data_IF_221829229988
#
_entry.id   IF_221829229988
#
_cell.length_a   1.000
_cell.length_b   1.000
_cell.length_c   1.000
_cell.angle_alpha   90.00
_cell.angle_beta   90.00
_cell.angle_gamma   90.00
#
_symmetry.space_group_name_H-M   'P 1'
#
loop_
_entity.id
_entity.type
_entity.pdbx_description
1 polymer ?
#
# COMPACT_ATOMS: atom_id res chain seq x y z
N UNK A 1 19.89 5.72 -36.34
CA UNK A 1 19.41 4.54 -36.00
C UNK A 1 18.64 4.57 -37.90
N UNK A 2 18.81 3.72 -38.47
CA UNK A 2 17.73 3.89 -40.00
C UNK A 2 16.18 3.42 -39.86
N UNK A 3 16.08 2.55 -38.77
CA UNK A 3 14.81 2.41 -38.08
C UNK A 3 13.89 3.42 -37.75
N UNK A 4 14.25 4.63 -37.48
CA UNK A 4 13.78 5.56 -37.03
C UNK A 4 13.18 6.44 -38.60
N UNK A 5 12.74 6.11 -39.66
CA UNK A 5 12.44 6.34 -41.34
C UNK A 5 11.46 5.33 -41.41
N UNK A 6 11.70 4.78 -40.88
CA UNK A 6 10.03 3.57 -41.13
C UNK A 6 8.63 4.37 -41.00
N UNK A 7 7.49 4.21 -41.65
CA UNK A 7 6.33 4.61 -41.56
C UNK A 7 5.54 3.73 -39.64
N UNK A 8 5.01 4.90 -39.00
CA UNK A 8 4.42 4.03 -37.84
C UNK A 8 3.75 3.05 -37.89
N UNK A 9 3.20 2.23 -38.81
CA UNK A 9 2.56 0.82 -38.68
C UNK A 9 3.99 -0.12 -39.07
N UNK A 10 4.91 0.23 -39.71
CA UNK A 10 6.45 -0.36 -39.78
C UNK A 10 7.10 -0.79 -38.36
N UNK A 11 6.89 0.68 -37.92
CA UNK A 11 7.25 0.58 -36.27
C UNK A 11 6.22 -0.03 -35.47
N UNK A 12 5.48 0.17 -35.39
CA UNK A 12 4.41 -0.34 -34.48
C UNK A 12 4.39 -1.78 -34.44
N UNK A 13 4.80 -2.49 -35.70
CA UNK A 13 4.69 -4.18 -35.89
C UNK A 13 6.01 -4.24 -35.06
N UNK A 14 7.29 -3.71 -35.53
CA UNK A 14 8.84 -3.98 -35.20
C UNK A 14 8.48 -4.18 -33.59
N UNK A 15 7.98 -3.11 -33.09
CA UNK A 15 8.06 -2.68 -31.22
C UNK A 15 7.30 -3.90 -30.42
N UNK A 16 6.35 -4.43 -31.40
CA UNK A 16 5.25 -5.81 -31.22
C UNK A 16 6.42 -6.78 -30.76
N UNK A 17 7.15 -7.07 -31.49
CA UNK A 17 7.92 -8.40 -31.33
C UNK A 17 8.91 -8.08 -30.03
N UNK A 18 8.94 -6.78 -29.16
CA UNK A 18 10.10 -6.70 -28.26
C UNK A 18 9.37 -6.96 -26.82
N UNK A 19 10.02 -7.46 -25.83
CA UNK A 19 9.40 -7.57 -24.32
C UNK A 19 9.69 -6.35 -23.41
N UNK A 20 8.65 -5.91 -22.47
CA UNK A 20 8.82 -4.31 -22.01
C UNK A 20 10.37 -4.04 -21.77
N UNK A 21 10.87 -5.18 -20.93
CA UNK A 21 12.17 -4.75 -20.84
C UNK A 21 13.09 -4.37 -22.05
N UNK A 22 13.39 -5.38 -23.26
CA UNK A 22 13.91 -4.95 -24.21
C UNK A 22 13.54 -3.69 -25.51
N UNK A 23 12.04 -3.23 -25.08
CA UNK A 23 11.37 -2.41 -25.48
C UNK A 23 12.36 -0.29 -24.24
N UNK A 24 12.38 -0.91 -23.26
CA UNK A 24 13.23 -0.33 -22.16
C UNK A 24 14.40 -0.17 -22.50
N UNK A 25 15.20 -0.83 -22.70
CA UNK A 25 16.32 -0.83 -23.08
C UNK A 25 17.09 -0.08 -24.29
N UNK A 26 15.90 -0.57 -25.68
CA UNK A 26 16.12 0.45 -26.75
C UNK A 26 15.83 2.00 -26.23
N UNK A 27 14.90 2.39 -25.45
CA UNK A 27 14.69 3.25 -25.23
C UNK A 27 15.80 4.17 -24.74
N UNK A 28 17.35 3.58 -24.12
CA UNK A 28 18.15 4.18 -23.85
C UNK A 28 19.18 4.37 -24.84
N UNK A 29 18.57 4.41 -25.95
CA UNK A 29 19.39 4.42 -27.25
C UNK A 29 19.32 6.04 -27.29
N UNK A 30 18.23 7.21 -27.41
CA UNK A 30 17.77 7.96 -27.75
C UNK A 30 16.12 8.60 -27.11
N UNK A 31 16.53 10.04 -27.11
CA UNK A 31 14.97 10.56 -26.31
C UNK A 31 14.24 10.38 -27.53
N UNK A 32 14.32 10.55 -28.98
CA UNK A 32 13.72 9.99 -30.14
C UNK A 32 13.12 8.54 -30.04
N UNK A 33 13.92 7.59 -29.83
CA UNK A 33 13.48 6.17 -29.89
C UNK A 33 12.64 5.59 -28.89
N UNK A 34 12.84 6.50 -27.14
CA UNK A 34 12.10 6.81 -26.34
C UNK A 34 10.54 7.05 -26.37
N UNK A 35 10.49 8.29 -27.20
CA UNK A 35 9.01 8.81 -27.70
C UNK A 35 8.63 8.43 -28.84
N UNK A 36 8.87 7.39 -29.53
CA UNK A 36 8.60 6.97 -30.92
C UNK A 36 8.33 5.37 -30.11
N UNK A 37 8.49 4.83 -28.90
CA UNK A 37 7.80 3.49 -28.43
C UNK A 37 6.85 3.90 -27.55
N UNK A 38 6.92 4.84 -27.25
CA UNK A 38 6.01 5.62 -26.26
C UNK A 38 4.69 5.82 -27.00
N UNK A 39 4.64 6.33 -28.09
CA UNK A 39 3.52 6.98 -29.00
C UNK A 39 2.89 5.56 -29.59
N UNK A 40 3.91 4.84 -30.43
CA UNK A 40 3.18 3.39 -30.82
C UNK A 40 2.75 2.24 -29.99
N UNK A 41 3.53 2.28 -28.52
CA UNK A 41 3.28 0.87 -27.84
C UNK A 41 2.43 1.64 -26.56
N UNK A 42 1.80 2.58 -26.65
CA UNK A 42 1.13 3.32 -25.47
C UNK A 42 -0.31 2.26 -24.95
N UNK A 43 -0.79 1.84 -26.26
CA UNK A 43 -1.90 0.59 -26.20
C UNK A 43 -1.49 -0.70 -24.86
N UNK A 44 0.18 -1.37 -25.13
CA UNK A 44 0.64 -2.54 -24.13
C UNK A 44 1.00 -1.56 -23.04
N UNK A 45 1.54 -0.47 -22.94
CA UNK A 45 1.71 0.30 -21.79
C UNK A 45 0.24 0.54 -20.75
N UNK A 46 -0.73 0.87 -21.15
CA UNK A 46 -2.29 0.38 -20.40
C UNK A 46 -2.92 -0.45 -20.19
N UNK A 47 -2.06 -1.39 -20.55
CA UNK A 47 -2.34 -2.92 -19.94
C UNK A 47 -1.30 -3.09 -18.69
N UNK A 48 -0.39 -2.52 -18.67
CA UNK A 48 0.63 -2.78 -17.54
C UNK A 48 -0.36 -2.05 -15.84
N UNK A 49 -0.58 -3.05 -15.09
CA UNK A 49 -1.19 -1.82 -14.13
C UNK A 49 -0.47 -1.53 -13.43
N UNK A 50 0.59 -1.72 -13.16
CA UNK A 50 1.64 -1.25 -12.04
C UNK A 50 3.25 -1.43 -12.32
N UNK A 51 3.92 -0.88 -11.39
CA UNK A 51 4.99 -1.16 -10.93
C UNK A 51 5.65 -0.64 -9.92
N UNK A 52 6.44 -1.81 -9.08
CA UNK A 52 6.46 -1.33 -8.22
C UNK A 52 8.42 -1.56 -7.51
N UNK A 53 8.58 -0.74 -6.60
CA UNK A 53 9.70 -0.68 -6.19
C UNK A 53 10.42 -1.75 -5.03
N UNK A 54 11.37 -2.67 -4.93
CA UNK A 54 11.42 -3.68 -3.70
C UNK A 54 13.04 -2.84 -3.31
N UNK A 55 12.78 -2.87 -2.14
CA UNK A 55 13.93 -2.13 -1.06
C UNK A 55 13.96 -3.31 0.02
N UNK A 56 14.75 -4.32 0.05
CA UNK A 56 14.95 -5.41 0.99
C UNK A 56 16.40 -5.77 1.06
N UNK A 57 17.26 -5.00 0.47
CA UNK A 57 18.47 -5.00 0.77
C UNK A 57 19.28 -3.12 0.97
N UNK A 58 19.86 -2.92 1.48
CA UNK A 58 20.46 -1.88 1.99
C UNK A 58 21.54 -0.98 0.63
N UNK A 59 22.02 -2.30 -0.30
CA UNK A 59 22.17 -1.91 -1.43
C UNK A 59 21.60 -1.94 -2.48
N UNK A 60 21.01 -3.37 -2.36
CA UNK A 60 20.14 -3.67 -4.09
C UNK A 60 19.04 -3.53 -4.05
N UNK A 61 18.08 -3.05 -4.74
CA UNK A 61 16.65 -3.14 -5.45
C UNK A 61 16.50 -3.52 -6.35
N UNK A 62 14.87 -4.01 -6.72
CA UNK A 62 14.59 -4.61 -7.66
C UNK A 62 13.43 -3.23 -8.08
N UNK A 63 12.84 -3.70 -9.34
CA UNK A 63 11.80 -3.26 -10.14
C UNK A 63 10.94 -3.72 -10.63
N UNK A 64 9.77 -4.49 -10.14
CA UNK A 64 9.01 -5.20 -10.77
C UNK A 64 7.67 -4.87 -11.50
N UNK A 65 7.00 -4.83 -12.59
CA UNK A 65 6.02 -4.79 -13.28
C UNK A 65 5.29 -5.77 -13.56
N UNK A 66 4.27 -5.48 -13.79
CA UNK A 66 2.94 -6.87 -14.18
C UNK A 66 2.11 -6.46 -14.85
N UNK A 67 1.45 -6.85 -15.69
CA UNK A 67 0.64 -6.86 -17.19
C UNK A 67 -0.29 -8.10 -17.24
N UNK A 68 -1.68 -8.05 -17.88
CA UNK A 68 -2.18 -9.27 -17.86
C UNK A 68 -1.26 -10.65 -18.46
N UNK A 69 -0.44 -10.03 -19.71
CA UNK A 69 0.62 -10.95 -20.23
C UNK A 69 1.90 -11.11 -20.11
N UNK A 70 2.06 -10.07 -19.66
CA UNK A 70 3.53 -9.59 -19.52
C UNK A 70 4.33 -9.35 -18.04
N UNK A 71 5.62 -9.48 -17.82
CA UNK A 71 6.20 -8.76 -16.38
C UNK A 71 7.65 -8.41 -16.70
N UNK A 72 8.07 -6.95 -16.09
CA UNK A 72 8.84 -6.60 -16.10
C UNK A 72 9.60 -6.84 -14.86
N UNK A 73 10.87 -7.06 -14.72
CA UNK A 73 12.13 -6.98 -13.53
C UNK A 73 13.27 -6.87 -13.89
N UNK A 74 13.54 -5.46 -13.00
CA UNK A 74 14.87 -5.31 -13.29
C UNK A 74 15.49 -5.15 -11.63
N UNK A 75 16.76 -5.18 -11.81
CA UNK A 75 17.42 -5.27 -10.89
C UNK A 75 19.09 -3.99 -10.78
N UNK A 76 18.90 -3.44 -9.64
CA UNK A 76 19.96 -2.53 -9.42
C UNK A 76 20.47 -2.59 -8.24
N UNK A 77 21.92 -3.09 -8.44
CA UNK A 77 23.16 -3.11 -6.89
C UNK A 77 24.19 -1.96 -7.74
N UNK A 78 24.61 -1.89 -6.82
CA UNK A 78 26.22 -1.09 -6.31
C UNK A 78 27.23 -1.95 -7.15
N UNK A 79 27.78 -1.53 -7.95
CA UNK A 79 28.92 -1.98 -8.74
C UNK A 79 30.24 -2.28 -8.05
N UNK A 80 30.74 -3.07 -8.02
CA UNK A 80 31.83 -3.72 -7.37
C UNK A 80 33.22 -3.47 -7.48
N UNK A 81 33.51 -2.33 -8.38
CA UNK A 81 35.12 -1.75 -8.69
C UNK A 81 34.86 -0.74 -10.00
N UNK A 82 35.93 -0.49 -10.48
CA UNK A 82 36.17 0.58 -11.64
C UNK A 82 35.91 0.39 -12.82
N UNK A 83 35.64 -0.97 -13.53
CA UNK A 83 35.56 -1.60 -14.64
C UNK A 83 34.39 -1.18 -15.23
N UNK A 84 33.60 -1.08 -16.27
CA UNK A 84 32.22 -0.72 -16.57
C UNK A 84 32.45 0.22 -17.42
N UNK A 85 31.54 0.41 -18.93
CA UNK A 85 31.77 1.28 -19.85
C UNK A 85 30.37 2.04 -19.25
N UNK A 86 30.70 3.48 -19.27
CA UNK A 86 29.68 4.30 -18.54
C UNK A 86 28.36 4.48 -19.86
N UNK A 87 27.07 4.35 -19.36
CA UNK A 87 26.08 4.27 -20.21
C UNK A 87 25.29 5.34 -20.12
N UNK A 88 24.29 6.36 -20.38
CA UNK A 88 23.47 6.44 -20.38
C UNK A 88 22.23 6.05 -20.06
N UNK A 89 22.14 5.18 -18.75
CA UNK A 89 20.92 4.29 -18.60
C UNK A 89 19.91 5.47 -18.04
N UNK A 90 18.19 5.27 -18.00
CA UNK A 90 17.29 5.74 -17.38
C UNK A 90 17.66 7.15 -17.59
N UNK A 91 18.15 7.89 -18.65
CA UNK A 91 18.40 9.48 -18.51
C UNK A 91 19.57 9.61 -17.80
N UNK A 92 20.30 9.03 -17.21
CA UNK A 92 21.38 9.47 -15.96
C UNK A 92 22.52 9.48 -16.37
N UNK A 93 23.20 10.62 -15.94
CA UNK A 93 24.60 10.64 -16.32
C UNK A 93 25.69 9.79 -16.71
N UNK A 94 25.97 9.77 -17.32
CA UNK A 94 27.46 8.57 -17.89
C UNK A 94 28.36 8.64 -16.70
N UNK A 95 28.36 7.60 -15.95
CA UNK A 95 29.19 7.19 -14.74
C UNK A 95 28.34 7.24 -13.37
N UNK A 96 26.91 7.18 -13.94
CA UNK A 96 26.00 7.01 -12.33
C UNK A 96 25.93 5.46 -12.83
N UNK A 97 25.72 4.59 -13.51
CA UNK A 97 24.93 3.63 -13.99
C UNK A 97 25.19 2.69 -15.17
N UNK A 98 25.97 1.58 -15.18
CA UNK A 98 26.28 0.99 -16.36
C UNK A 98 25.33 -0.78 -16.49
N UNK A 99 25.16 -1.24 -17.64
CA UNK A 99 24.54 -2.31 -17.49
C UNK A 99 25.42 -3.35 -17.05
N UNK A 100 25.08 -4.13 -16.32
CA UNK A 100 25.30 -5.73 -16.02
C UNK A 100 25.52 -6.57 -16.80
N UNK A 101 26.15 -7.35 -17.64
CA UNK A 101 25.91 -8.30 -19.02
C UNK A 101 27.04 -9.19 -18.85
N UNK A 102 26.56 -10.03 -17.48
CA UNK A 102 27.59 -11.54 -17.78
C UNK A 102 26.69 -12.20 -17.64
N UNK A 103 25.89 -13.31 -18.58
CA UNK A 103 24.91 -14.39 -18.47
C UNK A 103 23.96 -14.23 -17.30
N UNK A 104 22.65 -15.55 -18.23
CA UNK A 104 21.73 -14.73 -17.88
C UNK A 104 20.05 -14.30 -17.21
N UNK A 105 20.56 -13.03 -16.41
CA UNK A 105 19.42 -12.11 -16.10
C UNK A 105 19.85 -10.87 -17.21
N UNK A 106 19.38 -10.91 -17.96
CA UNK A 106 19.55 -9.87 -18.54
C UNK A 106 19.22 -8.03 -18.57
N UNK A 107 18.93 -8.05 -17.16
CA UNK A 107 17.96 -7.05 -16.86
C UNK A 107 19.03 -6.56 -15.34
N UNK A 108 20.12 -6.63 -15.02
CA UNK A 108 20.27 -6.30 -13.87
C UNK A 108 21.29 -4.94 -14.28
N UNK A 109 21.49 -3.82 -13.37
CA UNK A 109 22.07 -2.56 -13.90
C UNK A 109 22.69 -2.18 -12.18
N UNK A 110 24.14 -1.64 -12.78
CA UNK A 110 25.42 -1.75 -11.76
C UNK A 110 25.29 -0.22 -11.44
N UNK A 111 25.21 0.58 -9.96
CA UNK A 111 24.92 1.94 -10.14
C UNK A 111 26.14 2.73 -9.23
N UNK A 112 26.77 3.90 -9.32
CA UNK A 112 28.26 4.02 -8.49
C UNK A 112 27.74 5.05 -7.63
N UNK A 113 26.87 5.74 -7.68
CA UNK A 113 26.28 7.15 -6.99
C UNK A 113 25.29 6.67 -5.88
N UNK A 114 25.14 7.52 -4.81
CA UNK A 114 23.77 7.14 -3.78
C UNK A 114 22.49 6.41 -4.23
N UNK A 115 21.97 5.38 -3.61
CA UNK A 115 21.03 4.74 -4.12
C UNK A 115 19.47 5.29 -4.34
N UNK A 116 19.32 6.28 -2.95
CA UNK A 116 18.47 7.62 -3.43
C UNK A 116 18.25 8.05 -4.76
N UNK A 117 19.19 8.71 -4.91
CA UNK A 117 19.41 9.59 -6.37
C UNK A 117 19.62 8.13 -7.32
N UNK A 118 19.74 6.96 -7.33
CA UNK A 118 19.64 6.46 -8.74
C UNK A 118 18.21 6.11 -8.36
N UNK A 119 17.79 5.88 -7.44
CA UNK A 119 16.04 5.09 -7.55
C UNK A 119 15.18 6.29 -8.07
N UNK A 120 15.20 7.76 -7.52
CA UNK A 120 14.71 8.90 -7.67
C UNK A 120 14.78 9.06 -9.59
N UNK A 121 15.93 8.73 -9.90
CA UNK A 121 16.05 9.31 -11.44
C UNK A 121 15.48 7.91 -12.30
N UNK A 122 15.76 6.58 -11.48
CA UNK A 122 15.37 5.74 -12.54
C UNK A 122 13.43 5.43 -12.05
N UNK A 123 12.97 6.13 -11.35
CA UNK A 123 11.60 6.33 -11.15
C UNK A 123 11.10 7.73 -12.07
N UNK A 124 12.14 8.59 -12.78
CA UNK A 124 11.21 9.71 -13.39
C UNK A 124 11.44 9.05 -14.49
N UNK A 125 12.47 8.77 -14.79
CA UNK A 125 12.39 7.87 -16.38
C UNK A 125 11.50 6.92 -16.56
N UNK A 126 11.01 6.06 -15.45
CA UNK A 126 9.71 4.96 -15.90
C UNK A 126 8.46 5.38 -16.33
N UNK A 127 8.59 6.84 -15.44
CA UNK A 127 7.27 7.49 -15.22
C UNK A 127 7.20 8.08 -16.39
N UNK A 128 8.24 8.84 -17.04
CA UNK A 128 8.15 9.52 -18.45
C UNK A 128 7.39 8.22 -19.50
N UNK A 129 8.47 6.97 -19.08
CA UNK A 129 8.57 5.92 -20.39
C UNK A 129 6.97 5.59 -20.13
N UNK A 130 6.74 5.10 -19.48
CA UNK A 130 5.06 3.84 -19.00
C UNK A 130 3.60 4.83 -18.53
N UNK A 131 4.45 6.28 -18.34
CA UNK A 131 2.94 7.06 -17.82
C UNK A 131 2.23 7.28 -16.44
N UNK A 132 1.10 8.12 -16.33
CA UNK A 132 0.91 8.08 -15.10
C UNK A 132 -0.59 7.27 -14.96
N UNK A 133 -0.60 6.67 -15.82
CA UNK A 133 -1.68 5.55 -15.76
C UNK A 133 -1.81 4.50 -14.73
N UNK A 134 -0.54 3.86 -14.84
CA UNK A 134 0.13 3.24 -14.09
C UNK A 134 0.48 3.31 -11.86
N UNK A 135 0.06 2.12 -11.47
CA UNK A 135 0.08 2.31 -10.18
C UNK A 135 1.60 2.02 -9.74
N UNK A 136 2.01 3.39 -9.38
CA UNK A 136 3.48 2.89 -9.29
C UNK A 136 3.49 2.87 -7.47
N UNK A 137 4.32 2.13 -7.21
CA UNK A 137 4.40 1.26 -5.41
C UNK A 137 5.64 1.39 -4.72
N UNK A 138 5.54 1.27 -3.78
CA UNK A 138 7.28 1.39 -2.99
C UNK A 138 6.99 0.13 -2.04
N UNK A 139 7.86 -0.91 -1.82
CA UNK A 139 7.56 -1.78 -0.92
C UNK A 139 9.38 -1.90 0.07
N UNK A 140 9.44 -1.72 1.00
CA UNK A 140 10.31 -1.51 1.86
C UNK A 140 10.18 -2.84 3.31
N UNK A 141 11.34 -3.58 3.33
CA UNK A 141 10.73 -4.82 4.35
C UNK A 141 12.60 -4.84 4.88
N UNK A 142 12.00 -4.70 6.26
CA UNK A 142 13.66 -4.83 6.92
C UNK A 142 14.47 -4.44 6.72
N UNK A 143 14.82 -3.02 6.67
CA UNK A 143 15.32 -2.61 6.37
C UNK A 143 15.78 -1.56 7.25
N UNK A 144 17.13 -1.07 7.22
CA UNK A 144 17.47 0.04 8.26
C UNK A 144 17.17 1.31 7.91
N UNK A 145 16.69 1.85 6.34
CA UNK A 145 16.74 3.13 6.21
C UNK A 145 15.36 3.21 5.85
N UNK A 146 14.47 3.98 5.73
CA UNK A 146 13.32 4.30 5.04
C UNK A 146 13.83 4.80 3.95
N UNK A 147 12.41 4.39 2.91
CA UNK A 147 12.87 4.59 1.67
C UNK A 147 12.35 5.75 0.99
N UNK A 148 12.77 5.64 -0.36
CA UNK A 148 13.52 7.53 -0.89
C UNK A 148 12.12 8.33 -1.58
N UNK A 149 11.51 9.71 -1.17
CA UNK A 149 10.46 10.38 -1.19
C UNK A 149 10.20 10.15 -2.95
N UNK A 150 9.61 9.51 -3.33
CA UNK A 150 9.18 9.31 -4.67
C UNK A 150 8.18 9.93 -4.89
N UNK A 151 7.98 11.09 -5.81
CA UNK A 151 6.47 12.20 -6.45
C UNK A 151 5.69 10.78 -6.94
N UNK A 152 4.42 11.40 -7.29
CA UNK A 152 3.62 10.56 -7.94
C UNK A 152 3.31 8.82 -7.95
N UNK A 153 3.26 8.32 -6.72
CA UNK A 153 3.51 7.00 -5.97
C UNK A 153 1.67 7.15 -5.22
N UNK A 154 1.19 5.48 -5.70
CA UNK A 154 0.07 5.95 -5.87
C UNK A 154 -0.33 4.57 -3.96
N UNK A 155 0.54 4.21 -3.26
CA UNK A 155 0.58 3.28 -2.16
C UNK A 155 2.04 3.28 -1.99
N UNK A 156 2.57 2.84 -0.53
CA UNK A 156 3.29 2.25 0.02
C UNK A 156 3.29 1.51 0.82
N UNK A 157 4.07 0.44 1.32
CA UNK A 157 4.29 -0.46 2.28
C UNK A 157 5.79 -0.31 2.91
N UNK A 158 6.00 0.32 3.94
CA UNK A 158 7.27 1.00 4.65
C UNK A 158 7.41 -0.02 5.78
N UNK A 159 8.63 -0.89 6.05
CA UNK A 159 9.52 -0.84 7.34
C UNK A 159 10.13 0.04 8.06
N UNK A 160 9.26 0.49 9.01
CA UNK A 160 9.79 1.54 9.47
C UNK A 160 10.99 1.29 10.40
N UNK A 161 12.67 1.52 10.58
CA UNK A 161 13.56 1.28 11.35
C UNK A 161 13.22 1.50 12.76
N UNK A 162 14.27 0.62 13.56
CA UNK A 162 13.57 0.82 14.55
C UNK A 162 14.83 1.64 15.36
N UNK A 163 15.56 2.81 14.78
CA UNK A 163 16.82 3.52 15.20
C UNK A 163 16.03 5.20 14.78
N UNK A 164 14.64 5.25 14.69
CA UNK A 164 14.12 6.16 14.13
C UNK A 164 13.28 6.78 15.13
N UNK A 165 13.67 8.10 15.75
CA UNK A 165 13.01 9.02 16.79
C UNK A 165 11.91 9.67 16.24
N UNK A 166 10.32 9.54 17.28
CA UNK A 166 9.34 10.33 16.37
C UNK A 166 9.39 11.82 15.74
N UNK A 167 10.01 12.27 15.84
CA UNK A 167 10.27 13.44 15.37
C UNK A 167 11.32 13.88 13.78
N UNK A 168 12.12 12.82 13.86
CA UNK A 168 12.37 11.87 12.64
C UNK A 168 11.32 11.67 11.66
N UNK A 169 10.59 10.35 11.75
CA UNK A 169 9.56 10.28 11.41
C UNK A 169 8.78 11.23 11.12
N UNK A 170 8.19 12.13 11.65
CA UNK A 170 7.20 12.81 11.49
C UNK A 170 7.93 14.07 10.47
N UNK A 171 9.38 14.28 10.38
CA UNK A 171 9.30 14.92 9.52
C UNK A 171 10.00 14.68 7.87
N UNK A 172 9.75 13.15 7.87
CA UNK A 172 9.96 11.86 6.93
C UNK A 172 8.30 12.12 6.27
N UNK A 173 7.31 11.64 7.13
CA UNK A 173 5.80 11.74 6.85
C UNK A 173 5.63 12.69 6.23
N UNK A 174 5.83 13.94 6.44
CA UNK A 174 5.36 15.05 6.23
C UNK A 174 5.70 15.65 4.86
N UNK A 175 7.02 15.57 4.18
CA UNK A 175 7.64 15.63 3.13
C UNK A 175 6.84 14.46 2.11
N UNK A 176 6.45 13.21 2.53
CA UNK A 176 6.08 12.17 2.08
C UNK A 176 4.27 12.29 1.48
N UNK A 177 4.39 12.25 0.24
CA UNK A 177 3.28 12.62 -0.42
C UNK A 177 2.10 11.98 0.16
N UNK A 178 1.02 12.41 0.32
CA UNK A 178 -0.47 11.93 0.97
C UNK A 178 -0.71 10.91 -0.45
N UNK A 179 -0.95 9.41 0.18
CA UNK A 179 -1.07 8.09 -0.91
C UNK A 179 -2.53 8.13 -0.47
N UNK A 180 -3.12 6.98 -1.38
CA UNK A 180 -4.36 6.56 -1.53
C UNK A 180 -4.19 5.61 -0.41
N UNK A 181 -3.02 4.80 0.24
CA UNK A 181 -2.67 3.65 0.74
C UNK A 181 -1.21 3.63 1.09
N UNK A 182 -1.35 3.44 2.30
CA UNK A 182 -0.33 3.48 3.52
C UNK A 182 -0.10 2.63 4.56
N UNK A 183 0.68 1.53 3.80
CA UNK A 183 1.10 -0.03 5.20
C UNK A 183 2.34 0.60 5.55
N UNK A 184 2.15 0.78 7.15
CA UNK A 184 3.88 0.44 8.74
C UNK A 184 3.74 -0.89 9.43
N UNK A 185 5.29 -0.98 8.84
CA UNK A 185 5.35 -2.59 9.27
C UNK A 185 6.31 -2.45 10.37
N UNK A 186 6.92 -2.81 11.53
CA UNK A 186 7.49 -2.97 12.60
C UNK A 186 7.44 -2.69 13.83
N UNK A 187 8.27 -2.13 14.65
CA UNK A 187 8.08 -2.04 16.30
C UNK A 187 7.46 -0.81 16.32
N UNK A 188 5.97 -0.76 16.22
CA UNK A 188 5.64 1.11 15.79
C UNK A 188 4.52 1.71 17.39
N UNK A 189 4.62 1.15 18.63
CA UNK A 189 4.11 1.62 19.80
C UNK A 189 4.71 2.57 20.28
N UNK A 190 3.64 3.87 20.30
CA UNK A 190 4.61 5.05 20.80
C UNK A 190 6.28 5.29 19.61
N UNK A 191 6.07 5.15 18.42
CA UNK A 191 6.80 5.83 17.63
C UNK A 191 5.94 7.18 16.93
N UNK A 192 4.96 7.33 17.00
CA UNK A 192 4.53 8.46 16.36
C UNK A 192 3.62 9.66 17.76
N UNK A 193 4.08 10.83 17.06
CA UNK A 193 3.33 11.96 17.88
C UNK A 193 1.98 12.16 18.23
N UNK A 194 0.88 12.58 19.14
CA UNK A 194 -0.28 12.74 18.94
C UNK A 194 -1.40 13.11 17.82
N UNK A 195 -0.01 13.68 16.86
CA UNK A 195 -1.12 14.41 15.79
C UNK A 195 -0.11 14.24 14.53
N UNK A 196 0.24 13.42 14.21
CA UNK A 196 1.51 12.91 13.37
C UNK A 196 0.11 12.45 11.71
N UNK A 197 0.70 13.25 11.03
CA UNK A 197 0.75 13.70 9.55
C UNK A 197 0.24 11.97 9.46
N UNK A 198 0.70 10.91 9.57
CA UNK A 198 0.22 9.41 9.71
C UNK A 198 -0.86 9.29 9.43
N UNK A 199 -1.28 9.45 11.04
CA UNK A 199 -3.40 9.39 11.34
C UNK A 199 -4.04 9.85 10.29
N UNK A 200 -4.09 11.05 9.20
CA UNK A 200 -4.72 11.87 8.22
C UNK A 200 -4.46 10.79 7.37
N UNK A 201 -3.87 9.70 6.84
CA UNK A 201 -4.25 9.14 5.99
C UNK A 201 -5.74 8.23 5.69
N UNK A 202 -5.93 8.51 4.16
CA UNK A 202 -7.53 7.70 3.80
C UNK A 202 -7.78 6.48 4.60
N UNK A 203 -6.22 6.23 4.05
CA UNK A 203 -6.38 4.39 4.30
C UNK A 203 -5.00 3.81 5.41
N UNK A 204 -4.91 3.42 6.61
CA UNK A 204 -3.93 2.95 6.85
C UNK A 204 -3.96 1.66 7.31
N UNK A 205 -2.81 0.62 6.86
CA UNK A 205 -2.45 -0.51 7.52
C UNK A 205 -1.35 -0.55 8.70
N UNK A 206 -1.35 -1.32 9.83
CA UNK A 206 -0.62 -1.34 10.58
C UNK A 206 -0.11 -2.85 10.92
N UNK A 207 0.96 -3.32 10.76
CA UNK A 207 1.61 -4.71 10.86
C UNK A 207 2.68 -4.33 11.89
N UNK A 208 2.26 -4.39 13.14
CA UNK A 208 3.32 -3.96 14.34
C UNK A 208 2.86 -5.31 15.42
N UNK A 209 4.12 -5.76 15.77
CA UNK A 209 3.90 -6.82 17.11
C UNK A 209 3.84 -6.29 18.24
N UNK A 210 2.99 -5.17 18.26
CA UNK A 210 3.08 -4.49 19.87
C UNK A 210 1.01 -3.97 20.11
N UNK A 211 1.35 -3.09 21.14
CA UNK A 211 -0.24 -2.33 21.23
C UNK A 211 -0.14 -1.47 19.85
N UNK A 212 -1.59 -1.45 19.42
CA UNK A 212 -1.65 -0.30 18.50
C UNK A 212 -2.93 0.65 18.62
N UNK A 213 -2.78 0.38 20.42
CA UNK A 213 -3.95 1.59 21.05
C UNK A 213 -4.00 2.93 20.66
N UNK A 214 -2.42 3.76 20.79
CA UNK A 214 -2.59 4.67 20.72
C UNK A 214 -2.63 5.29 19.06
N UNK A 215 -2.16 4.64 18.07
CA UNK A 215 -2.99 4.66 16.98
C UNK A 215 -4.06 4.39 16.06
N UNK A 216 -5.02 3.90 17.38
CA UNK A 216 -6.22 3.96 16.93
C UNK A 216 -6.91 4.87 17.17
N UNK A 217 -6.33 5.40 18.72
CA UNK A 217 -7.20 6.36 18.96
C UNK A 217 -6.74 7.62 18.64
N UNK A 218 -5.57 7.77 18.48
CA UNK A 218 -5.36 9.38 16.88
C UNK A 218 -5.18 9.07 15.85
N UNK A 219 -6.52 8.31 14.81
CA UNK A 219 -6.52 7.71 13.83
C UNK A 219 -7.75 8.84 13.63
N UNK A 220 -7.53 9.52 12.14
CA UNK A 220 -9.14 10.56 11.48
C UNK A 220 -8.93 10.61 9.82
N UNK A 221 -8.64 9.35 9.14
CA UNK A 221 -8.87 9.12 8.19
C UNK A 221 -10.12 7.57 8.26
N UNK A 222 -10.23 7.52 6.92
CA UNK A 222 -11.21 6.41 6.76
C UNK A 222 -11.49 4.85 6.91
N UNK A 223 -10.12 4.20 6.43
CA UNK A 223 -9.93 2.73 6.99
C UNK A 223 -8.86 2.62 7.54
N UNK A 224 -8.61 1.97 8.55
CA UNK A 224 -7.50 1.48 9.47
C UNK A 224 -7.67 -0.13 9.60
N UNK A 225 -6.74 -0.86 9.45
CA UNK A 225 -6.49 -2.37 9.34
C UNK A 225 -5.23 -2.33 10.43
N UNK A 226 -5.56 -3.40 10.97
CA UNK A 226 -4.43 -3.84 12.04
C UNK A 226 -4.35 -5.28 12.02
N UNK A 227 -2.96 -5.74 12.00
CA UNK A 227 -2.72 -7.34 11.74
C UNK A 227 -1.70 -7.88 12.23
N UNK A 228 -1.65 -8.63 13.24
CA UNK A 228 -0.49 -8.95 14.03
C UNK A 228 -0.31 -8.05 15.30
N UNK A 229 -1.30 -6.93 15.51
CA UNK A 229 -0.64 -6.00 16.79
C UNK A 229 -2.21 -6.50 17.60
N UNK A 230 -1.81 -6.21 18.91
CA UNK A 230 -2.66 -6.08 20.49
C UNK A 230 -3.64 -4.90 20.68
N UNK A 231 -4.36 -5.28 21.14
CA UNK A 231 -5.50 -4.26 21.99
C UNK A 231 -6.21 -4.39 23.29
N UNK A 232 -6.27 -3.45 24.30
CA UNK A 232 -6.84 -3.49 25.61
C UNK A 232 -8.53 -3.74 24.80
N UNK A 233 -8.94 -4.50 25.71
CA UNK A 233 -10.47 -4.06 26.13
C UNK A 233 -11.39 -3.15 26.09
N UNK A 234 -10.60 -2.13 26.83
CA UNK A 234 -10.82 -0.62 27.46
C UNK A 234 -10.52 -0.09 26.18
N UNK A 235 -9.91 -0.28 25.03
CA UNK A 235 -9.36 0.61 24.25
C UNK A 235 -10.37 0.46 23.35
N UNK A 236 -10.78 -0.90 23.05
CA UNK A 236 -11.79 -0.90 21.99
C UNK A 236 -13.36 -0.39 22.39
N UNK A 237 -13.31 -1.02 23.76
CA UNK A 237 -14.63 0.05 24.65
C UNK A 237 -14.85 1.19 24.39
N UNK A 238 -13.83 2.13 24.24
CA UNK A 238 -13.46 3.67 24.02
C UNK A 238 -13.71 4.05 23.01
N UNK A 239 -13.10 3.11 21.93
CA UNK A 239 -13.99 3.30 20.51
C UNK A 239 -14.77 3.47 20.10
N UNK A 240 -15.71 2.07 20.35
CA UNK A 240 -16.96 2.25 20.21
C UNK A 240 -17.84 2.99 20.74
N UNK A 241 -17.78 3.68 22.18
CA UNK A 241 -18.43 4.27 22.96
C UNK A 241 -18.10 6.20 22.27
N UNK A 242 -16.63 6.10 21.66
CA UNK A 242 -17.21 7.20 21.17
C UNK A 242 -17.26 7.60 19.60
N UNK A 243 -17.55 6.46 19.15
CA UNK A 243 -17.80 6.44 17.51
C UNK A 243 -19.22 6.80 18.22
N UNK A 244 -20.57 5.61 18.81
CA UNK A 244 -21.82 5.73 19.35
C UNK A 244 -22.36 7.15 19.80
N UNK A 245 -21.28 7.76 20.93
CA UNK A 245 -21.87 9.00 21.17
C UNK A 245 -21.71 10.24 20.56
N UNK A 246 -21.21 9.88 19.27
CA UNK A 246 -20.36 10.73 18.17
C UNK A 246 -19.71 12.44 18.76
N UNK A 247 -18.34 11.49 19.68
CA UNK A 247 -17.36 12.39 20.25
C UNK A 247 -16.21 11.63 19.00
N UNK A 248 -16.27 10.92 18.20
CA UNK A 248 -14.77 10.86 17.92
C UNK A 248 -15.39 9.79 16.47
N UNK A 249 -14.28 9.68 15.61
CA UNK A 249 -14.42 8.22 14.22
C UNK A 249 -14.85 9.07 13.76
N UNK A 250 -15.69 10.01 13.27
CA UNK A 250 -16.47 10.21 12.53
C UNK A 250 -16.66 10.24 10.85
N UNK A 251 -15.17 10.20 10.32
CA UNK A 251 -14.97 10.06 9.35
C UNK A 251 -14.69 8.21 8.53
N UNK A 252 -14.44 7.31 10.10
CA UNK A 252 -14.21 5.78 10.04
C UNK A 252 -15.39 5.46 9.00
N UNK A 253 -15.22 4.71 8.32
CA UNK A 253 -15.61 3.59 7.65
C UNK A 253 -15.85 2.33 7.62
N UNK A 254 -14.52 1.77 7.74
CA UNK A 254 -14.05 0.09 8.30
C UNK A 254 -12.69 0.36 9.26
N UNK A 255 -12.70 -0.58 10.07
CA UNK A 255 -11.84 -0.72 11.13
C UNK A 255 -11.64 -2.52 11.64
N UNK A 256 -10.61 -2.72 10.75
CA UNK A 256 -10.36 -4.21 11.00
C UNK A 256 -8.86 -4.71 11.87
N UNK A 257 -9.07 -5.97 12.65
CA UNK A 257 -7.88 -5.87 13.30
C UNK A 257 -8.07 -7.38 13.46
N UNK A 258 -7.14 -7.89 13.50
CA UNK A 258 -6.65 -9.78 12.96
C UNK A 258 -5.30 -9.86 14.35
N UNK A 259 -5.28 -10.78 15.20
CA UNK A 259 -4.39 -11.28 16.00
C UNK A 259 -3.85 -12.06 15.30
N UNK A 260 -3.88 -13.01 14.41
CA UNK A 260 -4.10 -14.00 13.84
C UNK A 260 -2.51 -14.14 13.17
N UNK A 261 -1.43 -14.78 13.72
CA UNK A 261 0.15 -15.15 13.21
C UNK A 261 0.13 -16.73 12.40
N UNK A 262 0.51 -17.09 11.53
CA UNK A 262 1.56 -18.09 10.82
C UNK A 262 3.08 -18.30 11.14
N UNK A 263 3.51 -19.22 11.61
CA UNK A 263 2.56 -20.43 11.87
C UNK A 263 2.35 -20.70 13.50
N UNK A 264 1.18 -20.82 13.56
CA UNK A 264 0.01 -20.83 15.24
C UNK A 264 0.80 -20.90 16.37
N UNK A 265 1.94 -19.95 16.48
CA UNK A 265 2.40 -19.17 17.60
C UNK A 265 1.46 -17.96 18.20
N UNK A 266 0.64 -18.11 19.24
CA UNK A 266 -0.17 -17.10 19.75
C UNK A 266 0.79 -16.37 20.32
N UNK A 267 1.13 -15.13 19.48
CA UNK A 267 2.36 -14.58 20.29
C UNK A 267 2.03 -13.84 21.24
N UNK A 268 0.41 -13.42 21.98
CA UNK A 268 -0.19 -12.97 22.69
C UNK A 268 -0.68 -14.19 23.65
N UNK A 269 -0.55 -13.75 24.95
CA UNK A 269 -1.07 -14.57 26.19
C UNK A 269 -3.01 -13.91 26.31
N UNK A 270 -3.34 -12.84 25.68
CA UNK A 270 -4.48 -12.45 25.44
C UNK A 270 -5.15 -12.16 24.52
N UNK A 271 -6.20 -12.61 24.40
CA UNK A 271 -7.36 -12.24 23.55
C UNK A 271 -8.29 -11.50 24.19
N UNK A 272 -8.96 -10.83 22.95
CA UNK A 272 -10.49 -10.10 23.57
C UNK A 272 -11.56 -10.74 24.10
N UNK A 273 -12.00 -10.46 25.21
CA UNK A 273 -12.74 -10.94 25.78
C UNK A 273 -14.31 -10.12 25.00
N UNK A 274 -14.89 -10.47 24.23
CA UNK A 274 -16.10 -9.90 23.54
C UNK A 274 -17.34 -9.96 24.49
N UNK A 275 -17.04 -10.81 25.91
CA UNK A 275 -18.12 -10.48 26.80
C UNK A 275 -18.41 -9.33 26.95
N UNK A 276 -16.97 -8.66 27.61
CA UNK A 276 -16.65 -7.84 28.44
C UNK A 276 -16.62 -6.78 27.71
N UNK A 277 -16.28 -7.18 26.46
CA UNK A 277 -16.17 -5.61 25.48
C UNK A 277 -18.21 -5.22 25.06
N UNK A 278 -18.87 -6.17 25.06
CA UNK A 278 -20.06 -5.97 24.51
C UNK A 278 -20.89 -5.80 26.03
N UNK A 279 -20.53 -6.29 26.88
CA UNK A 279 -21.34 -5.91 28.20
C UNK A 279 -21.30 -4.37 28.42
N UNK A 280 -20.20 -3.61 28.02
CA UNK A 280 -19.90 -2.55 28.44
C UNK A 280 -20.40 -1.47 27.61
N UNK A 281 -21.17 -1.92 26.14
CA UNK A 281 -21.31 -1.25 24.85
C UNK A 281 -22.93 -1.62 24.49
N UNK A 282 -24.04 -0.79 24.55
CA UNK A 282 -25.45 -1.31 24.21
C UNK A 282 -25.07 -1.55 22.92
N UNK A 283 -24.99 -2.72 22.26
CA UNK A 283 -24.56 -3.36 20.86
C UNK A 283 -25.95 -3.95 20.90
N UNK A 284 -26.64 -3.78 20.06
CA UNK A 284 -28.23 -4.35 19.56
C UNK A 284 -27.74 -5.75 18.71
N UNK A 285 -28.17 -6.94 18.92
CA UNK A 285 -28.12 -7.31 18.52
C UNK A 285 -29.60 -7.98 17.33
N UNK A 286 -29.54 -8.35 16.23
CA UNK A 286 -30.72 -8.86 15.31
C UNK A 286 -31.09 -9.99 15.73
N UNK A 287 -32.57 -10.57 15.77
CA UNK A 287 -33.21 -11.51 16.65
C UNK A 287 -33.14 -13.19 15.35
N UNK A 288 -32.83 -14.26 15.85
CA UNK A 288 -32.64 -14.99 14.79
C UNK A 288 -33.03 -15.26 13.76
N UNK A 289 -34.66 -14.73 14.03
CA UNK A 289 -35.53 -14.62 12.81
C UNK A 289 -35.35 -13.52 11.68
N UNK A 290 -34.28 -12.68 12.13
CA UNK A 290 -34.13 -11.73 11.09
C UNK A 290 -32.85 -11.99 10.18
N UNK A 291 -32.78 -11.60 9.41
CA UNK A 291 -31.42 -11.38 8.24
C UNK A 291 -30.27 -11.01 8.74
N UNK A 292 -29.23 -11.52 8.66
CA UNK A 292 -27.78 -10.49 9.29
C UNK A 292 -27.77 -9.74 8.34
N UNK A 293 -26.86 -8.25 8.68
CA UNK A 293 -26.60 -7.76 7.70
C UNK A 293 -25.73 -7.81 6.93
N UNK A 294 -25.61 -7.81 5.65
CA UNK A 294 -24.58 -7.90 4.99
C UNK A 294 -23.72 -6.53 4.09
N UNK A 295 -22.77 -6.13 4.52
CA UNK A 295 -21.97 -4.87 4.60
C UNK A 295 -20.60 -5.03 3.51
N UNK A 296 -21.03 -4.42 2.34
CA UNK A 296 -19.71 -4.51 1.59
C UNK A 296 -18.84 -3.23 1.53
N UNK A 297 -17.50 -3.77 1.77
CA UNK A 297 -16.79 -2.46 1.14
C UNK A 297 -15.58 -2.47 0.57
N UNK A 298 -14.59 -1.92 -0.40
CA UNK A 298 -13.58 -2.17 -0.73
C UNK A 298 -12.43 -1.88 0.21
N UNK A 299 -11.22 -2.82 0.07
CA UNK A 299 -10.76 -2.88 0.90
C UNK A 299 -9.18 -2.80 -0.22
N UNK A 300 -8.33 -2.09 0.13
CA UNK A 300 -6.96 -2.11 -0.05
C UNK A 300 -6.03 -2.62 0.70
N UNK A 301 -5.42 -4.03 -1.11
CA UNK A 301 -4.40 -4.88 -0.32
C UNK A 301 -3.14 -4.79 -1.01
N UNK A 302 -2.46 -5.31 -0.10
CA UNK A 302 -0.71 -5.15 -0.74
C UNK A 302 -1.12 -7.06 -1.59
N UNK A 303 -0.50 -7.26 -2.50
CA UNK A 303 -0.13 -8.59 -3.39
C UNK A 303 0.84 -9.42 -3.06
N UNK A 304 1.34 -10.35 -2.11
CA UNK A 304 2.78 -10.80 -2.11
C UNK A 304 2.94 -11.06 -3.82
N UNK A 305 3.07 -11.51 -4.92
CA UNK A 305 3.71 -10.88 -5.83
C UNK A 305 2.63 -10.61 -7.04
N UNK A 306 2.94 -9.48 -7.86
CA UNK A 306 4.02 -8.90 -7.75
C UNK A 306 3.91 -7.71 -7.01
N UNK A 307 3.81 -8.18 -5.54
CA UNK A 307 3.77 -6.59 -4.62
C UNK A 307 2.99 -5.11 -4.53
N UNK A 308 2.02 -5.35 -5.78
CA UNK A 308 1.18 -4.39 -5.63
C UNK A 308 -0.69 -3.65 -5.18
N UNK A 309 -0.63 -2.80 -5.14
CA UNK A 309 -2.08 -2.55 -4.36
C UNK A 309 -2.57 -2.72 -5.20
N UNK A 310 -4.20 -3.65 -4.50
CA UNK A 310 -4.91 -3.76 -5.54
C UNK A 310 -6.64 -3.50 -4.52
N UNK A 311 -7.15 -3.20 -5.32
CA UNK A 311 -8.62 -2.81 -4.56
C UNK A 311 -9.41 -4.47 -4.36
N UNK A 312 -9.74 -5.00 -3.24
CA UNK A 312 -10.34 -6.26 -2.88
C UNK A 312 -12.31 -5.85 -2.53
N UNK A 313 -12.83 -6.64 -3.11
CA UNK A 313 -14.04 -6.13 -2.65
C UNK A 313 -14.27 -6.87 -1.26
N UNK A 314 -14.96 -6.80 0.27
CA UNK A 314 -14.95 -7.35 1.36
C UNK A 314 -16.69 -7.71 1.82
N UNK A 315 -17.16 -8.71 2.59
CA UNK A 315 -18.05 -8.59 2.99
C UNK A 315 -18.40 -9.22 4.46
N UNK A 316 -18.98 -8.28 4.99
CA UNK A 316 -19.08 -8.76 6.62
C UNK A 316 -20.68 -9.28 6.80
N UNK A 317 -21.04 -10.29 7.24
CA UNK A 317 -22.30 -10.64 7.82
C UNK A 317 -22.14 -10.83 8.91
N UNK A 318 -23.38 -9.39 9.81
CA UNK A 318 -23.49 -9.27 11.57
C UNK A 318 -24.54 -9.28 11.87
N UNK A 319 -24.90 -10.12 12.48
CA UNK A 319 -26.03 -9.73 13.80
C UNK A 319 -25.96 -8.48 14.59
N UNK A 320 -24.86 -8.25 15.20
CA UNK A 320 -24.63 -7.26 16.09
C UNK A 320 -24.18 -5.71 15.10
N UNK A 321 -24.69 -4.83 15.57
CA UNK A 321 -24.82 -3.55 15.53
C UNK A 321 -25.16 -2.54 16.30
N UNK A 322 -24.21 -1.29 16.06
CA UNK A 322 -24.79 0.44 16.64
C UNK A 322 -25.09 1.18 15.86
N UNK A 323 -26.06 1.98 16.38
CA UNK A 323 -26.40 3.11 16.12
C UNK A 323 -25.63 4.20 17.07
N UNK A 324 -25.28 5.27 15.84
CA UNK A 324 -24.46 6.82 15.90
C UNK A 324 -25.87 7.79 16.75
N UNK A 325 -25.29 7.84 18.24
CA UNK A 325 -26.94 8.96 18.77
C UNK A 325 -26.98 9.97 17.72
N UNK A 326 -26.08 10.85 17.31
CA UNK A 326 -25.77 11.94 16.50
C UNK A 326 -26.06 12.52 15.19
N UNK A 327 -26.47 11.33 14.63
CA UNK A 327 -27.21 11.41 13.40
C UNK A 327 -27.58 9.89 12.40
N UNK A 328 -27.73 8.96 13.94
CA UNK A 328 -28.37 8.10 13.31
C UNK A 328 -27.57 7.07 12.23
N UNK A 329 -26.48 7.34 11.91
CA UNK A 329 -25.39 6.31 11.40
C UNK A 329 -25.22 4.68 11.86
N UNK A 330 -25.06 3.98 11.02
CA UNK A 330 -25.36 2.47 11.51
C UNK A 330 -23.89 2.03 11.26
N UNK A 331 -23.78 0.99 12.29
CA UNK A 331 -21.92 0.23 12.28
C UNK A 331 -22.33 -1.57 12.67
N UNK A 332 -21.21 -2.04 12.14
CA UNK A 332 -21.71 -3.58 12.23
C UNK A 332 -20.73 -4.06 13.10
N UNK A 333 -21.02 -4.84 14.34
CA UNK A 333 -19.13 -5.14 15.06
C UNK A 333 -19.50 -6.78 15.04
N UNK A 334 -18.66 -7.19 14.89
CA UNK A 334 -18.26 -8.51 14.35
C UNK A 334 -16.87 -8.69 15.40
N UNK A 335 -17.10 -9.11 16.77
CA UNK A 335 -16.06 -9.49 18.09
C UNK A 335 -15.92 -10.86 18.28
N UNK A 336 -14.60 -11.57 18.09
CA UNK A 336 -14.09 -12.73 18.10
C UNK A 336 -12.88 -12.77 18.99
N UNK A 337 -12.74 -13.85 19.46
CA UNK A 337 -11.29 -13.86 20.45
C UNK A 337 -10.27 -13.39 19.52
N UNK A 338 -9.98 -13.44 17.78
CA UNK A 338 -9.34 -13.33 17.22
C UNK A 338 -9.61 -12.04 15.65
N UNK A 339 -10.28 -11.55 16.07
CA UNK A 339 -11.07 -10.42 14.78
C UNK A 339 -11.51 -9.70 15.75
N UNK A 340 -11.33 -8.53 15.13
CA UNK A 340 -12.49 -7.51 15.90
C UNK A 340 -12.34 -6.58 14.28
N UNK A 341 -13.97 -6.58 13.93
CA UNK A 341 -14.66 -5.83 12.60
C UNK A 341 -15.68 -5.02 13.05
N UNK A 342 -15.18 -3.81 12.24
CA UNK A 342 -16.03 -2.69 12.51
C UNK A 342 -16.72 -1.87 10.92
N UNK A 343 -17.49 -2.09 10.43
CA UNK A 343 -17.99 -1.58 9.09
C UNK A 343 -19.08 -0.14 9.24
N UNK A 344 -19.00 0.67 8.52
CA UNK A 344 -20.04 1.62 8.43
C UNK A 344 -21.11 1.53 7.60
N UNK A 345 -22.06 1.67 7.18
CA UNK A 345 -23.43 1.57 6.25
C UNK A 345 -23.84 3.04 6.19
N UNK A 346 -24.88 3.04 4.94
CA UNK A 346 -25.91 3.56 4.72
C UNK A 346 -27.54 3.39 4.95
N UNK A 347 -28.14 4.00 6.13
CA UNK A 347 -29.31 3.59 5.93
C UNK A 347 -30.12 2.93 5.07
N UNK A 348 -29.84 3.32 3.58
CA UNK A 348 -30.08 3.01 2.31
C UNK A 348 -29.41 1.59 1.96
N UNK A 349 -28.63 0.85 2.38
CA UNK A 349 -28.43 -0.42 2.36
C UNK A 349 -28.75 -1.29 3.35
N UNK A 350 -29.25 -0.87 4.80
CA UNK A 350 -30.04 -1.71 5.65
C UNK A 350 -31.39 -0.96 6.07
N UNK A 351 -32.08 -0.56 5.12
CA UNK A 351 -33.78 0.02 5.38
C UNK A 351 -34.26 -0.66 6.56
N UNK A 352 -34.43 -1.86 6.50
CA UNK A 352 -35.27 -2.38 7.49
C UNK A 352 -34.72 -2.45 8.96
N UNK A 353 -33.67 -2.09 9.38
CA UNK A 353 -33.13 -1.45 10.69
C UNK A 353 -34.20 -0.38 11.42
N UNK A 354 -34.02 0.50 9.88
CA UNK A 354 -34.41 1.83 10.01
C UNK A 354 -36.39 2.32 10.20
N UNK A 355 -36.90 1.09 9.45
CA UNK A 355 -38.22 1.15 9.30
C UNK A 355 -38.91 0.87 10.56
N UNK A 356 -38.22 0.32 11.54
CA UNK A 356 -39.19 -0.27 12.99
C UNK A 356 -39.01 0.68 13.70
N UNK A 357 -38.71 2.30 13.68
CA UNK A 357 -39.17 3.84 14.91
C UNK A 357 -40.55 3.92 14.77
N UNK A 358 -41.23 3.66 13.68
CA UNK A 358 -42.58 3.80 13.59
C UNK A 358 -43.78 3.09 13.34
N UNK A 359 -43.92 2.24 14.71
CA UNK A 359 -45.57 1.26 15.05
C UNK A 359 -45.13 1.40 16.17
#
# INVERSE_FOLDING_TARGET
MRILHFPDVVLRQFFENFSFEELLKLSFCSNRIKNLIRSNQHYRFRKMKTIAYYLTSESMFNITGKSTCSYLHLTLMPHPGEHGNPMKIFGLEPGTLCCYSYSESSNVYLYRKQKEAVIQGVHEYLFQFFGSSINYTIFSQKTTELPPILKDVNGSDIWVPDDKTEEELESYFKDYPIQKYLKLSGKLNSRFIPNSVVYRNEYLKIDSENYGDEILLNFKGRHLIFIYTNFRDSTITQFLNKWKTNQGFQNLKALFISFYQYPKEILFDRMLDNLEIMGNIDVRHLKPSEDALLVKWREMKTVSYPHTCMTEEKTLQSRDYLIRDGDGQGASVDITQRCFSFVVWDSTENTHIIGSKNE
#
